data_IF_943269426681
#
_entry.id   IF_943269426681
#
_cell.length_a   1.000
_cell.length_b   1.000
_cell.length_c   1.000
_cell.angle_alpha   90.00
_cell.angle_beta   90.00
_cell.angle_gamma   90.00
#
_symmetry.space_group_name_H-M   'P 1'
#
loop_
_entity.id
_entity.type
_entity.pdbx_description
1 polymer ?
#
# COMPACT_ATOMS: atom_id res chain seq x y z
N UNK A 1 1.95 10.94 -8.54
CA UNK A 1 1.91 9.23 -8.63
C UNK A 1 0.32 8.80 -9.68
N UNK A 2 0.37 8.54 -11.32
CA UNK A 2 -0.98 7.97 -11.69
C UNK A 2 -0.82 6.65 -11.90
N UNK A 3 -1.76 6.44 -11.78
CA UNK A 3 -2.04 4.73 -11.93
C UNK A 3 -3.81 4.56 -11.75
N UNK A 4 -4.12 3.21 -12.23
CA UNK A 4 -5.52 2.38 -12.04
C UNK A 4 -6.18 2.16 -11.21
N UNK A 5 -7.16 2.12 -11.20
CA UNK A 5 -8.11 2.13 -9.57
C UNK A 5 -7.80 0.17 -9.69
N UNK A 6 -7.71 -0.17 -10.63
CA UNK A 6 -7.77 -1.81 -11.09
C UNK A 6 -6.64 -2.41 -11.25
N UNK A 7 -6.32 -3.56 -10.65
CA UNK A 7 -4.81 -3.91 -10.90
C UNK A 7 -4.61 -4.77 -12.23
N UNK A 8 -5.36 -5.06 -13.25
CA UNK A 8 -4.98 -5.53 -14.61
C UNK A 8 -3.95 -4.53 -15.30
N UNK A 9 -3.59 -5.27 -16.47
CA UNK A 9 -2.67 -4.43 -17.28
C UNK A 9 -1.56 -4.04 -16.53
N UNK A 10 -0.99 -4.61 -15.47
CA UNK A 10 0.42 -4.45 -14.94
C UNK A 10 0.62 -3.21 -13.47
N UNK A 11 -0.56 -2.84 -13.84
CA UNK A 11 -0.66 -1.79 -12.49
C UNK A 11 -0.63 -2.51 -11.02
N UNK A 12 -0.26 -3.66 -10.67
CA UNK A 12 -0.65 -4.14 -9.02
C UNK A 12 0.78 -3.84 -8.16
N UNK A 13 2.07 -3.08 -9.13
CA UNK A 13 3.19 -3.08 -8.57
C UNK A 13 2.93 -1.45 -8.05
N UNK A 14 2.37 -0.63 -8.98
CA UNK A 14 2.55 1.03 -8.73
C UNK A 14 1.20 1.10 -7.14
N UNK A 15 0.21 0.30 -7.66
CA UNK A 15 -0.35 -0.34 -6.32
C UNK A 15 0.18 -0.56 -5.15
N UNK A 16 0.75 -1.01 -4.88
CA UNK A 16 1.52 -1.46 -3.54
C UNK A 16 3.13 -0.99 -2.99
N UNK A 17 3.16 0.04 -3.71
CA UNK A 17 4.20 1.04 -3.80
C UNK A 17 4.09 2.03 -3.04
N UNK A 18 2.46 2.66 -3.69
CA UNK A 18 1.72 3.36 -3.07
C UNK A 18 1.75 2.90 -1.31
N UNK A 19 0.83 1.82 -1.07
CA UNK A 19 0.66 1.84 -0.11
C UNK A 19 1.72 1.35 0.91
N UNK A 20 2.50 0.65 0.87
CA UNK A 20 3.84 0.03 1.36
C UNK A 20 4.79 1.39 1.40
N UNK A 21 5.58 1.50 0.57
CA UNK A 21 6.39 2.54 0.42
C UNK A 21 6.27 3.77 0.43
N UNK A 22 5.15 4.73 -0.60
CA UNK A 22 5.29 6.09 -0.45
C UNK A 22 4.52 6.54 0.78
N UNK A 23 3.79 5.64 1.45
CA UNK A 23 3.42 6.26 3.20
C UNK A 23 4.93 6.24 3.95
N UNK A 24 5.67 5.47 3.84
CA UNK A 24 6.75 5.57 4.93
C UNK A 24 7.96 6.37 4.09
N UNK A 25 8.04 6.62 3.19
CA UNK A 25 8.72 8.20 2.85
C UNK A 25 8.33 9.25 3.05
N UNK A 26 6.65 9.55 2.71
CA UNK A 26 5.93 10.55 3.57
C UNK A 26 6.19 10.55 5.43
N UNK A 27 6.36 9.16 5.59
CA UNK A 27 6.55 9.52 6.91
C UNK A 27 8.32 9.95 7.85
N UNK A 28 8.83 9.75 7.24
CA UNK A 28 10.56 10.29 6.89
C UNK A 28 10.35 12.18 6.29
N UNK A 29 9.87 11.91 5.22
CA UNK A 29 9.13 13.45 4.77
C UNK A 29 8.45 14.04 4.42
N UNK A 30 8.11 14.81 5.54
CA UNK A 30 6.14 15.62 6.07
C UNK A 30 6.52 16.86 4.48
N UNK A 31 8.07 17.21 4.67
CA UNK A 31 7.70 18.62 3.71
C UNK A 31 7.16 18.66 1.97
N UNK A 32 7.42 17.43 1.95
CA UNK A 32 7.31 16.73 0.00
C UNK A 32 5.90 16.32 0.34
N UNK A 33 5.11 17.50 -0.75
CA UNK A 33 3.94 16.64 -1.16
C UNK A 33 3.93 15.86 -1.73
N UNK A 34 3.09 14.35 -1.61
CA UNK A 34 3.33 13.32 -2.44
C UNK A 34 2.03 13.37 -2.94
N UNK A 35 1.50 13.29 -4.49
CA UNK A 35 -0.18 13.76 -4.99
C UNK A 35 -0.15 12.17 -6.10
N UNK A 36 -1.37 11.64 -5.57
CA UNK A 36 -1.56 10.25 -6.49
C UNK A 36 -2.80 10.43 -7.34
N UNK A 37 -2.74 10.67 -8.39
CA UNK A 37 -4.10 10.44 -9.27
C UNK A 37 -4.57 9.34 -9.72
N UNK A 38 -5.55 9.06 -9.79
CA UNK A 38 -6.36 7.03 -9.97
C UNK A 38 -7.48 7.74 -10.84
N UNK A 39 -7.15 6.67 -11.44
CA UNK A 39 -8.44 6.41 -12.83
C UNK A 39 -8.68 5.32 -13.14
N UNK A 40 -10.13 5.18 -13.78
CA UNK A 40 -10.69 3.51 -14.34
C UNK A 40 -9.89 3.35 -15.75
N UNK A 41 -9.20 3.99 -16.31
CA UNK A 41 -8.68 3.88 -17.69
C UNK A 41 -7.36 2.96 -17.19
N UNK A 42 -7.07 1.37 -17.66
CA UNK A 42 -6.34 0.42 -17.44
C UNK A 42 -5.31 0.24 -18.47
N UNK A 43 -5.27 1.26 -20.01
CA UNK A 43 -4.14 0.87 -20.70
C UNK A 43 -3.42 2.47 -20.02
N UNK A 44 -3.37 3.20 -19.83
CA UNK A 44 -2.79 4.09 -19.33
C UNK A 44 -1.76 3.68 -18.68
N UNK A 45 -0.24 3.72 -18.89
CA UNK A 45 0.89 3.26 -18.43
C UNK A 45 0.81 4.30 -16.39
N UNK A 46 1.05 3.32 -15.51
CA UNK A 46 1.56 3.70 -14.71
C UNK A 46 2.57 4.33 -14.51
N UNK A 47 2.66 5.60 -14.12
CA UNK A 47 4.14 6.62 -13.98
C UNK A 47 4.18 7.01 -13.05
N UNK A 48 5.44 7.44 -12.43
CA UNK A 48 5.55 8.14 -11.31
C UNK A 48 6.65 9.28 -11.58
N UNK A 49 6.23 10.51 -11.76
CA UNK A 49 6.71 12.10 -11.99
C UNK A 49 7.61 12.38 -11.07
N UNK A 50 9.00 12.58 -10.67
CA UNK A 50 9.27 13.19 -9.68
C UNK A 50 9.92 14.84 -10.32
N UNK A 51 9.77 15.64 -9.09
CA UNK A 51 9.89 17.21 -9.35
C UNK A 51 11.42 17.19 -8.50
N UNK A 52 11.92 17.38 -9.13
CA UNK A 52 13.39 18.30 -8.51
C UNK A 52 13.69 19.49 -8.21
N UNK A 53 13.17 20.61 -7.71
CA UNK A 53 13.86 22.12 -7.09
C UNK A 53 14.76 22.25 -8.11
N UNK A 54 15.16 23.50 -8.51
CA UNK A 54 16.97 23.95 -8.38
C UNK A 54 17.38 23.93 -7.25
N UNK A 55 19.14 23.27 -7.59
CA UNK A 55 20.01 22.85 -6.48
C UNK A 55 20.64 24.15 -5.55
N UNK A 56 19.82 25.23 -5.34
CA UNK A 56 20.19 26.11 -4.76
C UNK A 56 19.16 26.29 -3.69
N UNK A 57 18.05 26.23 -3.48
CA UNK A 57 17.34 26.13 -2.76
C UNK A 57 17.64 24.93 -0.89
N UNK A 58 18.12 25.94 -0.21
CA UNK A 58 17.94 25.14 1.27
C UNK A 58 16.99 24.14 1.48
N UNK A 59 16.80 23.21 2.03
CA UNK A 59 15.65 21.95 2.38
C UNK A 59 15.03 22.59 3.71
N UNK A 60 16.06 23.46 4.32
CA UNK A 60 15.39 23.97 5.65
C UNK A 60 14.22 25.25 5.37
N UNK A 61 14.34 25.74 3.55
CA UNK A 61 13.39 26.57 3.81
C UNK A 61 12.05 26.02 3.60
N UNK A 62 11.06 26.05 5.01
CA UNK A 62 10.00 25.64 4.82
C UNK A 62 8.95 25.69 3.51
N UNK A 63 7.80 24.89 2.91
CA UNK A 63 7.35 24.82 2.16
C UNK A 63 7.27 26.04 1.18
N UNK A 64 8.19 26.22 -0.17
CA UNK A 64 7.27 27.21 -1.14
C UNK A 64 6.34 26.81 -1.65
N UNK A 65 5.40 27.75 -1.32
CA UNK A 65 3.89 27.70 -2.02
C UNK A 65 4.05 27.55 -3.69
N UNK A 66 4.02 26.65 -4.46
CA UNK A 66 3.70 26.41 -5.47
C UNK A 66 2.50 26.73 -5.70
N UNK A 67 1.85 27.65 -6.05
CA UNK A 67 0.57 28.13 -6.23
C UNK A 67 -0.54 27.55 -6.27
N UNK A 68 0.06 26.11 -7.44
CA UNK A 68 -0.67 25.26 -8.10
C UNK A 68 -0.69 23.66 -7.21
N UNK A 69 -0.40 23.27 -5.99
CA UNK A 69 -0.41 22.17 -5.55
C UNK A 69 -1.52 21.42 -5.51
N UNK A 70 -1.64 20.44 -6.90
CA UNK A 70 -3.19 19.38 -6.72
C UNK A 70 -2.65 18.60 -5.90
N UNK A 71 -4.84 18.31 -6.05
CA UNK A 71 -4.91 17.65 -4.68
C UNK A 71 -5.14 16.00 -5.26
N UNK A 72 -4.89 14.96 -4.07
CA UNK A 72 -5.10 13.76 -5.06
C UNK A 72 -6.59 13.50 -5.95
N UNK A 73 -6.73 12.75 -6.54
CA UNK A 73 -7.68 12.43 -7.32
C UNK A 73 -7.84 10.78 -7.56
N UNK A 74 -8.98 10.41 -7.33
CA UNK A 74 -9.72 9.27 -7.86
C UNK A 74 -10.37 8.94 -9.43
N UNK A 75 -10.11 9.99 -9.92
CA UNK A 75 -11.04 10.67 -11.24
C UNK A 75 -10.42 11.39 -11.89
N UNK A 76 -8.90 11.33 -12.15
CA UNK A 76 -8.03 11.37 -13.06
C UNK A 76 -7.44 12.97 -13.11
N UNK A 77 -8.08 14.06 -12.01
CA UNK A 77 -8.31 15.37 -12.16
C UNK A 77 -6.26 15.82 -11.47
N UNK A 78 -5.80 14.84 -11.29
CA UNK A 78 -4.38 15.79 -10.08
C UNK A 78 -3.64 15.27 -11.26
N UNK A 79 -3.44 15.07 -12.70
CA UNK A 79 -2.60 14.95 -13.40
C UNK A 79 -1.39 15.50 -13.29
N UNK A 80 -0.36 15.21 -13.80
CA UNK A 80 0.95 15.32 -13.58
C UNK A 80 1.27 16.83 -14.41
N UNK A 81 1.79 17.68 -14.10
CA UNK A 81 1.99 19.14 -14.51
C UNK A 81 3.07 19.36 -15.59
N UNK A 82 3.70 19.84 -16.45
CA UNK A 82 4.92 19.96 -16.84
C UNK A 82 5.77 20.80 -15.76
N UNK A 83 6.94 20.45 -15.79
CA UNK A 83 8.44 21.14 -15.23
C UNK A 83 7.92 22.82 -15.20
N UNK A 84 8.59 23.59 -13.82
CA UNK A 84 8.46 24.70 -13.60
C UNK A 84 9.60 25.57 -14.61
N UNK A 85 10.07 26.43 -15.08
CA UNK A 85 11.16 26.99 -15.63
C UNK A 85 12.23 26.40 -15.33
N UNK A 86 12.81 26.39 -13.63
CA UNK A 86 14.08 25.81 -13.17
C UNK A 86 13.77 24.43 -12.59
N UNK A 87 12.29 23.43 -12.96
CA UNK A 87 12.72 22.59 -12.18
C UNK A 87 13.15 20.95 -13.20
N UNK A 88 13.49 20.00 -12.73
CA UNK A 88 14.14 18.71 -13.48
C UNK A 88 13.01 17.95 -12.99
N UNK A 89 12.17 17.23 -14.09
CA UNK A 89 11.32 16.21 -14.17
C UNK A 89 11.84 14.85 -13.99
N UNK A 90 11.73 14.28 -13.83
CA UNK A 90 11.82 11.91 -14.12
C UNK A 90 10.65 12.14 -14.20
N UNK A 91 10.81 10.95 -15.08
CA UNK A 91 9.55 9.96 -14.91
C UNK A 91 9.92 8.55 -14.90
N UNK A 92 8.96 7.89 -13.97
CA UNK A 92 9.53 6.42 -13.55
C UNK A 92 7.88 5.61 -13.99
N UNK A 93 8.32 4.76 -15.37
CA UNK A 93 7.47 3.72 -15.48
C UNK A 93 7.39 2.34 -14.56
N UNK A 94 6.17 2.48 -14.48
CA UNK A 94 6.18 1.19 -13.20
C UNK A 94 5.10 0.18 -13.33
N UNK A 95 5.07 -0.04 -15.04
CA UNK A 95 4.39 -1.14 -15.90
C UNK A 95 5.01 -2.03 -15.84
N UNK A 96 4.33 -3.31 -15.02
CA UNK A 96 4.53 -5.06 -14.67
C UNK A 96 6.09 -5.42 -13.65
N UNK A 97 5.94 -3.89 -13.16
CA UNK A 97 7.09 -3.85 -11.88
C UNK A 97 6.62 -4.30 -10.76
N UNK A 98 7.19 -4.85 -9.76
CA UNK A 98 7.40 -4.98 -8.51
C UNK A 98 7.57 -3.89 -7.71
N UNK A 99 6.69 -3.46 -6.76
CA UNK A 99 7.21 -3.06 -5.52
C UNK A 99 8.49 -2.53 -5.46
N UNK A 100 9.32 -3.46 -4.25
CA UNK A 100 10.76 -3.17 -4.66
C UNK A 100 11.02 -2.97 -5.47
N UNK A 101 11.38 -3.39 -6.75
CA UNK A 101 11.78 -2.88 -8.26
C UNK A 101 11.93 -1.17 -8.66
N UNK A 102 10.38 -0.90 -8.35
CA UNK A 102 10.09 0.26 -8.14
C UNK A 102 10.81 1.88 -7.14
N UNK A 103 11.06 0.82 -6.09
CA UNK A 103 11.70 1.40 -5.29
C UNK A 103 13.45 1.01 -5.16
N UNK A 104 13.99 0.31 -5.58
CA UNK A 104 14.73 0.68 -6.26
C UNK A 104 15.48 1.88 -7.28
N UNK A 105 14.18 2.01 -8.26
CA UNK A 105 14.66 2.62 -9.27
C UNK A 105 14.24 4.51 -8.93
N UNK A 106 13.37 4.58 -7.89
CA UNK A 106 13.23 5.71 -7.27
C UNK A 106 14.33 5.89 -6.54
N UNK A 107 15.01 4.94 -5.44
CA UNK A 107 16.18 5.29 -4.96
C UNK A 107 17.25 5.73 -5.81
N UNK A 108 17.46 4.77 -6.95
CA UNK A 108 18.85 5.11 -7.45
C UNK A 108 18.39 6.56 -8.34
N UNK A 109 17.34 7.21 -8.72
CA UNK A 109 16.95 8.54 -9.19
C UNK A 109 17.61 9.41 -8.39
N UNK A 110 16.71 9.19 -6.92
CA UNK A 110 16.83 10.50 -5.51
C UNK A 110 18.37 10.78 -4.98
N UNK A 111 18.92 9.49 -5.27
CA UNK A 111 20.39 8.85 -4.43
C UNK A 111 19.59 9.29 -2.85
N UNK A 112 18.93 9.08 -2.68
CA UNK A 112 18.35 9.22 -0.91
C UNK A 112 19.33 8.03 -0.33
N UNK A 113 19.30 8.78 0.96
CA UNK A 113 20.30 7.91 1.95
C UNK A 113 18.90 6.94 2.63
N UNK A 114 19.65 5.68 2.95
CA UNK A 114 18.38 4.87 3.71
C UNK A 114 18.52 4.77 4.88
N UNK A 115 17.90 5.03 5.76
CA UNK A 115 16.91 5.18 7.36
C UNK A 115 17.35 3.80 7.93
N UNK A 116 18.46 3.17 8.77
CA UNK A 116 19.15 2.21 9.44
C UNK A 116 17.64 2.14 10.26
N UNK A 117 17.31 0.36 10.25
CA UNK A 117 16.75 0.41 11.68
C UNK A 117 17.05 0.22 12.44
N UNK A 118 16.21 0.78 13.74
CA UNK A 118 16.78 1.13 14.96
C UNK A 118 16.63 -0.21 15.94
N UNK A 119 17.39 -0.56 16.83
CA UNK A 119 16.92 -1.45 17.70
C UNK A 119 15.76 -1.50 18.69
N UNK A 120 15.45 -0.59 18.87
CA UNK A 120 13.36 -1.13 19.45
C UNK A 120 12.90 -1.36 18.43
N UNK A 121 12.93 -0.57 16.73
CA UNK A 121 11.97 -1.25 16.27
C UNK A 121 12.33 -3.09 15.47
N UNK A 122 13.44 -3.41 15.87
CA UNK A 122 13.23 -4.78 15.45
C UNK A 122 12.81 -6.25 16.51
N UNK A 123 12.82 -5.27 18.23
CA UNK A 123 12.08 -5.84 18.71
C UNK A 123 10.49 -5.67 18.90
N UNK A 124 10.07 -4.82 18.35
CA UNK A 124 8.71 -4.65 18.23
C UNK A 124 8.55 -5.46 16.85
N UNK A 125 9.03 -5.79 15.75
CA UNK A 125 8.79 -6.51 14.71
C UNK A 125 8.83 -8.00 15.21
N UNK A 126 9.61 -8.04 15.98
CA UNK A 126 9.83 -9.97 16.65
C UNK A 126 8.15 -9.65 17.26
N UNK A 127 8.41 -9.10 18.17
CA UNK A 127 6.94 -9.19 19.09
C UNK A 127 5.47 -9.32 18.30
N UNK A 128 5.65 -8.22 17.11
CA UNK A 128 4.37 -8.34 15.99
C UNK A 128 4.29 -9.46 15.72
N UNK A 129 5.44 -10.12 15.14
CA UNK A 129 5.35 -11.63 14.50
C UNK A 129 5.13 -12.69 15.28
N UNK A 130 5.35 -12.66 16.55
CA UNK A 130 5.35 -14.02 17.81
C UNK A 130 3.48 -13.76 17.86
N UNK A 131 3.20 -12.47 18.52
CA UNK A 131 1.75 -12.44 18.26
C UNK A 131 1.01 -13.01 17.10
N UNK A 132 1.13 -12.25 15.83
CA UNK A 132 0.47 -12.91 14.51
C UNK A 132 0.41 -14.71 14.34
N UNK A 133 1.59 -15.03 14.92
CA UNK A 133 1.95 -16.42 14.80
C UNK A 133 0.70 -16.89 15.93
N UNK A 134 0.48 -16.65 17.07
CA UNK A 134 0.00 -17.24 18.30
C UNK A 134 -1.47 -16.91 17.65
N UNK A 135 -2.22 -15.98 16.78
CA UNK A 135 -3.22 -15.49 16.68
C UNK A 135 -3.81 -16.48 15.10
N UNK A 136 -2.84 -16.63 14.42
CA UNK A 136 -2.63 -17.34 13.52
C UNK A 136 -3.65 -19.05 14.67
N UNK A 137 -2.64 -19.79 15.44
CA UNK A 137 -2.91 -20.69 15.66
C UNK A 137 -4.46 -20.72 16.39
N UNK A 138 -4.71 -19.77 16.78
CA UNK A 138 -5.62 -19.79 17.82
C UNK A 138 -7.05 -19.40 16.99
N UNK A 139 -6.93 -18.97 16.02
CA UNK A 139 -8.05 -18.96 14.77
C UNK A 139 -8.23 -20.20 14.60
N UNK A 140 -7.05 -21.03 14.00
CA UNK A 140 -7.17 -22.35 13.67
C UNK A 140 -7.89 -23.18 14.45
N UNK A 141 -7.73 -22.98 16.11
CA UNK A 141 -7.69 -23.77 16.86
C UNK A 141 -9.55 -23.75 16.93
N UNK A 142 -10.07 -22.32 17.13
CA UNK A 142 -11.35 -21.93 17.50
C UNK A 142 -12.38 -22.23 16.28
N UNK A 143 -12.00 -22.51 15.20
CA UNK A 143 -12.27 -22.95 13.79
C UNK A 143 -13.05 -24.46 14.26
N UNK A 144 -12.03 -25.16 14.22
CA UNK A 144 -11.98 -26.70 14.27
C UNK A 144 -12.93 -26.91 15.41
N UNK A 145 -12.87 -26.19 16.58
CA UNK A 145 -14.09 -26.41 17.35
C UNK A 145 -15.28 -25.89 17.31
N UNK A 146 -15.67 -24.88 16.25
CA UNK A 146 -16.42 -24.71 16.01
C UNK A 146 -17.01 -25.46 15.03
N UNK A 147 -16.43 -26.24 14.24
CA UNK A 147 -16.70 -27.22 13.20
C UNK A 147 -17.04 -28.55 13.72
N UNK A 148 -16.24 -28.93 14.92
CA UNK A 148 -17.17 -29.81 16.14
C UNK A 148 -17.94 -29.60 16.33
N UNK A 149 -18.49 -28.76 17.12
CA UNK A 149 -19.76 -28.35 18.11
C UNK A 149 -20.97 -28.15 16.44
N UNK A 150 -20.54 -27.53 15.46
CA UNK A 150 -21.88 -27.49 14.31
C UNK A 150 -22.13 -29.09 14.16
N UNK A 151 -21.16 -29.97 13.71
CA UNK A 151 -21.07 -31.55 13.33
C UNK A 151 -22.48 -31.96 14.55
N UNK A 152 -21.78 -31.72 15.78
CA UNK A 152 -22.28 -32.47 17.25
C UNK A 152 -24.27 -31.80 17.22
N UNK A 153 -23.98 -30.79 16.72
CA UNK A 153 -25.54 -30.40 16.99
C UNK A 153 -26.12 -31.08 15.60
N UNK A 154 -25.68 -31.32 14.06
CA UNK A 154 -26.50 -31.63 13.61
C UNK A 154 -26.68 -33.47 13.85
N UNK A 155 -25.61 -33.59 14.17
CA UNK A 155 -25.75 -34.97 14.56
C UNK A 155 -26.56 -35.29 15.60
N UNK A 156 -27.23 -34.36 16.95
CA UNK A 156 -28.09 -34.09 17.64
C UNK A 156 -29.76 -34.18 17.33
N UNK A 157 -29.57 -33.19 16.42
CA UNK A 157 -30.80 -32.64 15.58
C UNK A 157 -31.27 -33.75 14.93
N UNK A 158 -30.56 -34.44 14.24
CA UNK A 158 -30.64 -35.62 13.20
C UNK A 158 -31.27 -36.95 14.32
N UNK A 159 -30.69 -36.71 15.35
CA UNK A 159 -30.92 -38.02 16.33
C UNK A 159 -32.69 -37.77 16.81
N UNK A 160 -32.82 -36.70 17.14
CA UNK A 160 -34.21 -35.72 17.63
C UNK A 160 -35.19 -36.10 16.69
N UNK A 161 -34.94 -35.60 15.44
CA UNK A 161 -35.79 -35.68 14.35
C UNK A 161 -36.44 -37.18 14.55
N UNK A 162 -35.51 -38.13 14.03
CA UNK A 162 -35.27 -40.04 14.02
C UNK A 162 -36.48 -39.92 15.18
N UNK A 163 -36.07 -39.84 16.60
CA UNK A 163 -36.92 -40.17 17.94
C UNK A 163 -38.69 -39.54 17.53
N UNK A 164 -38.53 -38.37 17.49
CA UNK A 164 -40.12 -37.56 16.90
C UNK A 164 -40.88 -38.19 15.92
N UNK A 165 -40.27 -38.48 14.57
CA UNK A 165 -40.73 -39.44 13.43
C UNK A 165 -41.40 -40.90 13.77
N UNK A 166 -40.47 -41.89 14.85
CA UNK A 166 -40.72 -42.94 15.56
C UNK A 166 -41.88 -43.22 16.62
N UNK A 167 -42.55 -41.94 17.35
CA UNK A 167 -43.63 -41.82 18.18
C UNK A 167 -45.04 -41.53 17.70
N UNK A 168 -45.07 -41.14 16.24
CA UNK A 168 -46.23 -40.65 15.44
C UNK A 168 -46.64 -42.58 15.05
#
# INVERSE_FOLDING_TARGET
MDFALNMYEGHMGARKFWKDCLTRLKYHNPGVPMIVNRHNDNKSPPIMTIYFGPPTVNPASGPVPSSDQLSSSRQNLAKALPPGKDERTVKIEMKDKHSNEILNMFLAETKADVIPISDSDVEEMQALETMKRLAAAARERRKQEKEKQEKDEELLKKATDVISSAAE
#
